data_IF_082176331576
#
_entry.id   IF_082176331576
#
_cell.length_a   1.000
_cell.length_b   1.000
_cell.length_c   1.000
_cell.angle_alpha   90.00
_cell.angle_beta   90.00
_cell.angle_gamma   90.00
#
_symmetry.space_group_name_H-M   'P 1'
#
loop_
_entity.id
_entity.type
_entity.pdbx_description
1 polymer ?
#
# COMPACT_ATOMS: atom_id res chain seq x y z
N UNK A 1 -4.81 -14.80 31.60
CA UNK A 1 -4.60 -13.77 31.49
C UNK A 1 -4.56 -13.22 30.14
N UNK A 2 -5.14 -13.42 29.04
CA UNK A 2 -4.81 -12.68 27.56
C UNK A 2 -4.82 -11.71 27.61
N UNK A 3 -3.50 -11.02 27.25
CA UNK A 3 -2.82 -10.01 26.92
C UNK A 3 -3.24 -9.92 25.64
N UNK A 4 -4.23 -9.43 24.83
CA UNK A 4 -4.31 -8.92 24.04
C UNK A 4 -3.69 -7.75 23.50
N UNK A 5 -2.18 -7.65 23.10
CA UNK A 5 -2.26 -6.55 22.13
C UNK A 5 -2.69 -6.24 21.23
N UNK A 6 -3.59 -5.21 20.71
CA UNK A 6 -3.65 -4.76 19.32
C UNK A 6 -2.88 -5.07 18.91
N UNK A 7 -2.93 -5.91 17.62
CA UNK A 7 -1.72 -5.80 16.41
C UNK A 7 -1.56 -4.46 16.24
N UNK A 8 -0.36 -3.98 16.20
CA UNK A 8 -0.33 -2.60 15.61
C UNK A 8 -0.18 -3.08 14.29
N UNK A 9 -0.28 -2.09 13.15
CA UNK A 9 -0.70 -2.15 12.04
C UNK A 9 0.45 -2.76 11.39
N UNK A 10 1.46 -2.55 11.48
CA UNK A 10 2.31 -3.14 10.83
C UNK A 10 2.55 -4.89 11.00
N UNK A 11 1.43 -5.35 11.38
CA UNK A 11 1.42 -6.87 11.57
C UNK A 11 0.48 -7.47 10.69
N UNK A 12 -0.55 -6.40 9.94
CA UNK A 12 -1.28 -6.95 9.26
C UNK A 12 -0.97 -6.78 7.64
N UNK A 13 -0.27 -5.37 7.16
CA UNK A 13 0.00 -5.17 5.76
C UNK A 13 0.59 -6.23 5.37
N UNK A 14 1.20 -7.43 6.04
CA UNK A 14 1.74 -8.47 5.12
C UNK A 14 1.17 -9.37 5.13
N UNK A 15 -0.34 -9.36 5.78
CA UNK A 15 -1.21 -10.54 5.40
C UNK A 15 -1.91 -9.72 4.56
N UNK A 16 -2.43 -8.73 4.50
CA UNK A 16 -3.65 -8.21 3.44
C UNK A 16 -2.85 -8.28 2.07
N UNK A 17 -1.23 -8.15 2.21
CA UNK A 17 -0.73 -7.63 1.05
C UNK A 17 -0.94 -9.16 0.25
N UNK A 18 -0.33 -10.30 0.96
CA UNK A 18 -0.37 -12.11 0.66
C UNK A 18 -1.67 -12.02 0.08
N UNK A 19 -2.60 -11.45 0.61
CA UNK A 19 -4.44 -11.76 0.24
C UNK A 19 -4.81 -11.25 -0.83
N UNK A 20 -4.64 -10.22 -1.13
CA UNK A 20 -4.11 -8.97 -2.38
C UNK A 20 -3.36 -9.51 -3.92
N UNK A 21 -1.94 -10.53 -3.06
CA UNK A 21 -0.95 -11.07 -4.41
C UNK A 21 -0.45 -9.36 -4.98
N UNK A 22 -0.24 -8.86 -3.92
CA UNK A 22 0.80 -7.75 -3.93
C UNK A 22 2.12 -8.11 -4.21
N UNK A 23 2.87 -7.48 -5.04
CA UNK A 23 4.31 -7.56 -5.45
C UNK A 23 4.88 -6.93 -4.50
N UNK A 24 6.68 -7.51 -4.42
CA UNK A 24 7.04 -6.24 -3.35
C UNK A 24 7.53 -4.68 -3.82
N UNK A 25 7.22 -4.52 -5.13
CA UNK A 25 7.51 -3.24 -5.66
C UNK A 25 6.06 -2.73 -5.40
N UNK A 26 4.87 -3.19 -5.60
CA UNK A 26 4.05 -2.75 -5.30
C UNK A 26 3.24 -2.33 -3.64
N UNK A 27 3.83 -3.47 -3.19
CA UNK A 27 4.07 -3.23 -0.85
C UNK A 27 5.10 -1.95 -1.18
N UNK A 28 6.06 -1.52 -1.79
CA UNK A 28 7.00 -0.76 -1.45
C UNK A 28 6.10 0.70 -2.00
N UNK A 29 5.86 0.56 -2.82
CA UNK A 29 4.99 1.58 -3.12
C UNK A 29 3.42 1.93 -2.35
N UNK A 30 2.84 1.39 -1.61
CA UNK A 30 1.83 0.68 -0.75
C UNK A 30 1.87 1.65 0.96
N UNK A 31 3.27 1.15 1.02
CA UNK A 31 4.02 1.53 2.32
C UNK A 31 4.24 3.03 2.73
N UNK A 32 4.94 3.79 1.02
CA UNK A 32 5.27 4.95 0.98
C UNK A 32 3.69 6.03 1.06
N UNK A 33 3.13 5.23 0.56
CA UNK A 33 1.58 5.92 0.09
C UNK A 33 0.67 6.15 1.55
N UNK A 34 0.69 5.38 2.47
CA UNK A 34 0.14 5.10 3.88
C UNK A 34 0.92 5.97 4.75
N UNK A 35 2.28 6.34 4.44
CA UNK A 35 3.11 7.42 5.02
C UNK A 35 2.61 9.05 4.54
N UNK A 36 2.05 8.56 3.66
CA UNK A 36 1.35 10.13 3.14
C UNK A 36 2.04 10.52 2.34
N UNK A 37 3.32 10.06 1.85
CA UNK A 37 4.14 10.38 0.65
C UNK A 37 3.17 10.67 -0.92
N UNK A 38 3.67 12.33 -1.55
CA UNK A 38 3.25 12.76 -2.43
C UNK A 38 4.22 11.21 -3.67
N UNK A 39 3.38 11.76 -4.96
CA UNK A 39 3.70 10.42 -6.44
C UNK A 39 5.44 11.36 -6.46
N UNK A 40 5.73 12.37 -5.74
CA UNK A 40 7.34 12.88 -6.40
C UNK A 40 8.38 12.12 -5.22
N UNK A 41 7.46 12.34 -4.22
CA UNK A 41 8.46 11.65 -3.01
C UNK A 41 8.60 10.11 -2.74
N UNK A 42 7.41 9.29 -3.21
CA UNK A 42 7.46 7.92 -3.22
C UNK A 42 8.78 7.92 -4.62
N UNK A 43 8.38 8.58 -5.70
CA UNK A 43 9.58 8.25 -7.05
C UNK A 43 10.87 8.32 -6.38
N UNK A 44 11.72 9.40 -5.65
CA UNK A 44 12.32 10.07 -5.20
C UNK A 44 12.63 8.54 -4.35
N UNK A 45 12.17 8.17 -3.30
CA UNK A 45 12.38 7.16 -2.03
C UNK A 45 12.61 5.71 -2.69
N UNK A 46 12.05 5.65 -4.12
CA UNK A 46 11.57 4.40 -4.35
C UNK A 46 12.69 4.01 -5.75
N UNK A 47 13.87 5.25 -5.99
CA UNK A 47 14.67 5.66 -7.22
C UNK A 47 13.44 5.24 -8.33
N UNK A 48 12.69 5.58 -8.45
CA UNK A 48 11.91 5.40 -9.99
C UNK A 48 11.26 6.64 -10.56
N UNK A 49 10.52 6.37 -11.52
CA UNK A 49 9.59 7.47 -12.38
C UNK A 49 8.32 7.79 -11.65
N UNK A 50 7.77 8.94 -11.54
CA UNK A 50 6.51 9.40 -11.19
C UNK A 50 5.89 8.47 -11.62
N UNK A 51 5.95 8.22 -13.12
CA UNK A 51 5.42 7.70 -14.17
C UNK A 51 5.28 5.72 -13.83
N UNK A 52 6.43 5.79 -13.24
CA UNK A 52 6.32 4.01 -12.49
C UNK A 52 5.53 3.80 -11.51
N UNK A 53 5.30 4.78 -10.91
CA UNK A 53 4.68 5.20 -9.52
C UNK A 53 3.29 5.13 -9.63
N UNK A 54 2.67 5.96 -10.93
CA UNK A 54 1.41 5.72 -11.54
C UNK A 54 0.88 4.44 -11.68
N UNK A 55 2.13 3.85 -12.61
CA UNK A 55 1.56 2.64 -12.94
C UNK A 55 1.34 1.32 -11.80
N UNK A 56 2.30 1.27 -10.76
CA UNK A 56 1.81 0.58 -9.48
C UNK A 56 0.91 0.84 -8.79
N UNK A 57 0.38 2.18 -9.16
CA UNK A 57 -1.23 2.47 -8.28
C UNK A 57 -1.45 1.68 -9.06
N UNK A 58 -2.10 2.39 -10.25
CA UNK A 58 -2.88 1.88 -11.13
C UNK A 58 -3.60 0.56 -11.19
N UNK A 59 -2.12 -0.87 -11.29
CA UNK A 59 -2.03 -2.02 -10.95
C UNK A 59 -2.68 -2.31 -9.92
N UNK A 60 -2.35 -2.02 -8.59
CA UNK A 60 -3.21 -2.42 -7.52
C UNK A 60 -4.55 -1.94 -7.66
N UNK A 61 -5.14 -0.59 -7.92
CA UNK A 61 -6.30 -0.54 -8.01
C UNK A 61 -6.82 -1.35 -9.33
N UNK A 62 -6.56 -1.71 -10.22
CA UNK A 62 -7.63 -2.16 -11.23
C UNK A 62 -7.16 -3.89 -11.24
N UNK A 63 -5.96 -4.26 -10.71
CA UNK A 63 -5.85 -6.06 -10.77
C UNK A 63 -5.82 -6.57 -9.33
N UNK A 64 -5.88 -6.11 -8.58
CA UNK A 64 -5.27 -6.32 -7.22
C UNK A 64 -6.63 -6.00 -5.94
N UNK A 65 -7.11 -5.24 -6.17
CA UNK A 65 -8.08 -4.62 -4.68
C UNK A 65 -9.47 -3.97 -5.62
N UNK A 66 -9.91 -3.80 -6.46
CA UNK A 66 -10.53 -3.62 -7.37
C UNK A 66 -11.85 -2.09 -6.80
N UNK A 67 -10.68 -1.25 -6.47
CA UNK A 67 -11.07 -0.16 -5.48
C UNK A 67 -10.78 0.78 -6.93
N UNK A 68 -11.76 2.06 -6.79
CA UNK A 68 -11.79 3.13 -8.00
C UNK A 68 -10.89 4.50 -7.57
N UNK A 69 -9.84 4.43 -6.54
CA UNK A 69 -8.94 5.62 -6.13
C UNK A 69 -8.00 5.64 -5.17
N UNK A 70 -6.74 5.87 -5.50
CA UNK A 70 -5.65 6.25 -4.74
C UNK A 70 -6.35 6.55 -3.26
N UNK A 71 -7.10 7.23 -2.49
CA UNK A 71 -7.73 7.57 -1.21
C UNK A 71 -8.25 6.31 -0.67
N UNK A 72 -9.19 5.58 -1.79
CA UNK A 72 -9.95 4.33 -0.95
C UNK A 72 -8.91 3.43 -0.98
N UNK A 73 -7.50 3.26 -1.83
CA UNK A 73 -6.34 2.30 -1.58
C UNK A 73 -5.82 2.87 0.16
N UNK A 74 -5.74 4.02 0.39
CA UNK A 74 -4.49 4.44 1.39
C UNK A 74 -5.88 4.22 2.64
N UNK A 75 -7.22 4.23 2.54
CA UNK A 75 -8.62 4.37 3.31
C UNK A 75 -8.76 2.57 3.83
N UNK A 76 -8.57 2.33 2.75
CA UNK A 76 -8.58 0.37 3.09
C UNK A 76 -7.54 -0.31 3.70
N UNK A 77 -6.53 0.28 3.16
CA UNK A 77 -5.04 -0.41 3.90
C UNK A 77 -4.79 0.25 5.75
N UNK A 78 -5.46 1.61 5.14
CA UNK A 78 -5.30 2.00 7.24
C UNK A 78 -6.24 1.61 8.52
N UNK A 79 -7.41 0.80 7.76
CA UNK A 79 -8.40 0.26 8.63
C UNK A 79 -8.90 -1.19 8.30
N UNK A 80 -7.74 -2.11 7.91
CA UNK A 80 -7.85 -3.19 8.13
C UNK A 80 -7.04 -3.99 9.04
#
# INVERSE_FOLDING_TARGET
MIHIKRAQTNDILPYAAKTYRLTEREMNVLDCLLKGQSTKEIASTLYISPHTVHDHVKAMLQKKTNLSSRRMLVYFFSNI
#
